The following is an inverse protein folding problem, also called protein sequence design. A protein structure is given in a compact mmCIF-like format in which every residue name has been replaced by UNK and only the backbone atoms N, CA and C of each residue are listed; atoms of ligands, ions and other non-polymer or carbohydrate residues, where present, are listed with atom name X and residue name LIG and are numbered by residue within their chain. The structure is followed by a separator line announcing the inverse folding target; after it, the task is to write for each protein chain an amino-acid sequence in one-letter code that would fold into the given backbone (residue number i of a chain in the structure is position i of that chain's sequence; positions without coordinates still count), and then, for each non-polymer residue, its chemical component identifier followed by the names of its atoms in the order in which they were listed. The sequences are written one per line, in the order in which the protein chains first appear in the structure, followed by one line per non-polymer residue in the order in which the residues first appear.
data_IF_685768125802
#
_entry.id   IF_685768125802
#
_cell.length_a   1.000
_cell.length_b   1.000
_cell.length_c   1.000
_cell.angle_alpha   90.00
_cell.angle_beta   90.00
_cell.angle_gamma   90.00
#
_symmetry.space_group_name_H-M   'P 1'
#
loop_
_entity.id
_entity.type
_entity.pdbx_description
1 polymer ?
#
# COMPACT_ATOMS: atom_id res chain seq x y z
N UNK A 1 -8.54 4.72 -6.25
CA UNK A 1 -8.18 3.86 -6.42
C UNK A 1 -6.47 3.26 -6.54
N UNK A 2 -6.09 3.13 -6.62
CA UNK A 2 -4.54 2.24 -6.75
C UNK A 2 -4.57 2.11 -8.42
N UNK A 3 -3.29 2.86 -8.86
CA UNK A 3 -3.26 2.71 -10.34
C UNK A 3 -2.17 1.43 -10.38
N UNK A 4 -1.92 0.37 -11.30
CA UNK A 4 -0.96 0.06 -11.87
C UNK A 4 -0.17 0.63 -13.25
N UNK A 5 0.59 0.42 -13.38
CA UNK A 5 1.62 0.87 -14.65
C UNK A 5 2.81 -0.28 -14.62
N UNK A 6 2.78 -0.79 -16.37
CA UNK A 6 3.82 -1.87 -16.16
C UNK A 6 4.54 -1.17 -17.20
N UNK A 7 6.12 -0.85 -17.03
CA UNK A 7 7.22 -0.81 -17.84
C UNK A 7 8.02 -1.65 -17.90
N UNK A 8 8.45 -2.23 -19.15
CA UNK A 8 9.15 -3.35 -19.26
C UNK A 8 9.02 -4.43 -17.98
N UNK A 9 10.13 -4.62 -16.83
CA UNK A 9 9.80 -5.50 -15.78
C UNK A 9 9.41 -5.18 -14.72
N UNK A 10 9.19 -3.60 -14.50
CA UNK A 10 8.69 -3.30 -13.61
C UNK A 10 7.29 -2.91 -13.51
N UNK A 11 6.84 -3.15 -12.17
CA UNK A 11 5.37 -2.51 -12.16
C UNK A 11 4.89 -1.74 -11.21
N UNK A 12 4.22 -0.60 -11.12
CA UNK A 12 4.26 0.47 -10.16
C UNK A 12 3.27 0.56 -9.75
N UNK A 13 2.69 0.31 -8.51
CA UNK A 13 1.21 0.50 -8.49
C UNK A 13 1.36 1.75 -7.08
N UNK A 14 0.21 2.66 -7.74
CA UNK A 14 0.50 4.65 -7.07
C UNK A 14 -0.48 4.68 -6.58
N UNK A 15 -1.03 5.34 -5.39
CA UNK A 15 -1.69 5.27 -4.78
C UNK A 15 -2.58 6.64 -5.42
N UNK A 16 -3.60 6.98 -5.34
CA UNK A 16 -4.49 8.06 -5.85
C UNK A 16 -5.58 8.49 -5.38
N UNK A 17 -5.04 9.23 -4.22
CA UNK A 17 -5.95 9.76 -3.97
C UNK A 17 -5.80 11.19 -3.26
N UNK A 18 -4.73 12.27 -3.88
CA UNK A 18 -3.88 12.85 -3.20
C UNK A 18 -4.35 14.44 -2.81
N UNK A 19 -5.93 14.38 -2.88
CA UNK A 19 -7.04 15.17 -2.02
C UNK A 19 -6.93 15.02 -0.88
N UNK A 20 -6.65 13.84 -0.42
CA UNK A 20 -6.52 13.19 1.35
C UNK A 20 -5.33 11.89 1.52
N UNK A 21 -4.23 13.31 1.31
CA UNK A 21 -2.86 12.52 1.48
C UNK A 21 -2.51 10.79 0.81
N UNK A 22 -3.77 9.98 0.31
CA UNK A 22 -4.00 8.88 -0.71
C UNK A 22 -3.87 7.83 0.66
N UNK A 23 -5.17 8.28 1.22
CA UNK A 23 -5.58 7.49 2.26
C UNK A 23 -6.21 6.05 1.61
N UNK A 24 -6.10 4.87 2.39
CA UNK A 24 -6.43 3.54 1.37
C UNK A 24 -7.59 3.21 2.28
N UNK A 25 -8.57 3.06 1.07
CA UNK A 25 -10.03 2.73 1.77
C UNK A 25 -10.60 1.38 1.47
N UNK A 26 -11.16 0.55 1.96
CA UNK A 26 -11.61 -0.93 1.60
C UNK A 26 -12.01 -1.32 0.16
N UNK A 27 -12.26 -0.42 -0.32
CA UNK A 27 -12.11 -0.78 -1.97
C UNK A 27 -11.21 -0.62 -2.87
N UNK A 28 -10.04 0.03 -2.24
CA UNK A 28 -8.62 0.00 -2.61
C UNK A 28 -8.16 -1.43 -2.35
N UNK A 29 -8.60 -2.04 -1.29
CA UNK A 29 -8.00 -3.51 -1.10
C UNK A 29 -8.36 -4.37 -2.10
N UNK A 30 -9.52 -4.28 -3.29
CA UNK A 30 -9.85 -5.05 -4.01
C UNK A 30 -8.93 -4.88 -5.28
N UNK A 31 -8.49 -3.73 -5.18
CA UNK A 31 -8.06 -3.33 -6.60
C UNK A 31 -6.51 -3.75 -6.52
N UNK A 32 -6.07 -3.33 -4.86
CA UNK A 32 -4.41 -4.01 -4.66
C UNK A 32 -4.36 -5.58 -4.88
N UNK A 33 -5.51 -6.35 -4.28
CA UNK A 33 -5.23 -7.47 -4.63
C UNK A 33 -5.51 -7.85 -6.42
N UNK A 34 -6.29 -7.30 -6.86
CA UNK A 34 -6.09 -7.40 -8.44
C UNK A 34 -4.66 -7.44 -9.18
N UNK A 35 -4.38 -6.21 -8.75
CA UNK A 35 -3.38 -6.06 -9.07
C UNK A 35 -1.79 -6.79 -9.23
N UNK A 36 -1.94 -7.06 -7.88
CA UNK A 36 -0.83 -8.44 -6.99
C UNK A 36 -1.33 -9.54 -8.14
N UNK A 37 -2.18 -9.99 -8.31
CA UNK A 37 -2.68 -11.17 -8.69
C UNK A 37 -2.37 -10.86 -10.31
N UNK A 38 -1.93 -10.04 -10.94
CA UNK A 38 -1.47 -9.43 -12.69
C UNK A 38 -0.32 -9.84 -12.76
N UNK A 39 0.05 -9.66 -11.08
CA UNK A 39 1.93 -9.08 -11.47
C UNK A 39 2.09 -10.61 -11.17
N UNK A 40 1.78 -11.51 -10.03
CA UNK A 40 2.30 -12.90 -9.69
C UNK A 40 1.67 -13.94 -11.50
N UNK A 41 0.81 -13.32 -12.46
CA UNK A 41 0.47 -13.88 -13.66
C UNK A 41 1.07 -13.66 -14.36
N UNK A 42 2.19 -12.67 -14.54
CA UNK A 42 3.00 -12.39 -15.53
C UNK A 42 4.38 -12.49 -15.91
N UNK A 43 5.46 -13.66 -15.88
CA UNK A 43 6.53 -14.03 -15.72
C UNK A 43 7.44 -12.55 -16.32
N UNK A 44 7.49 -11.62 -16.91
CA UNK A 44 8.19 -10.83 -17.53
C UNK A 44 7.87 -9.64 -16.34
N UNK A 45 7.33 -9.41 -15.66
CA UNK A 45 7.12 -8.82 -14.11
C UNK A 45 8.60 -9.25 -13.48
N UNK A 46 9.20 -8.21 -12.75
CA UNK A 46 10.81 -8.96 -12.20
C UNK A 46 10.84 -8.44 -10.74
N UNK A 47 9.72 -6.70 -10.77
CA UNK A 47 9.97 -5.91 -9.60
C UNK A 47 8.57 -5.14 -9.23
N UNK A 48 8.34 -5.16 -7.92
CA UNK A 48 7.12 -3.77 -7.72
C UNK A 48 7.21 -2.47 -7.25
N UNK A 49 7.42 -1.90 -7.80
CA UNK A 49 7.41 -0.62 -7.08
C UNK A 49 6.11 -0.12 -6.13
N UNK A 50 5.83 0.55 -5.00
CA UNK A 50 4.95 1.51 -4.45
C UNK A 50 5.04 2.69 -3.79
N UNK A 51 4.44 3.53 -4.74
CA UNK A 51 4.66 4.79 -4.55
C UNK A 51 3.23 5.64 -4.35
N UNK A 52 3.04 6.83 -4.12
CA UNK A 52 1.84 7.76 -3.75
C UNK A 52 2.30 8.82 -4.88
N UNK A 53 0.88 9.38 -5.02
CA UNK A 53 0.68 10.75 -6.12
C UNK A 53 0.53 11.86 -4.98
N UNK A 54 1.39 12.78 -5.32
CA UNK A 54 1.49 14.35 -4.78
C UNK A 54 2.31 14.33 -3.71
N UNK A 55 2.06 14.90 -2.86
CA UNK A 55 3.03 14.66 -1.26
C UNK A 55 3.10 13.82 -0.21
N UNK A 56 1.64 13.40 -0.57
CA UNK A 56 2.17 11.94 0.75
C UNK A 56 2.38 10.57 -0.15
N UNK A 57 3.21 9.33 0.95
CA UNK A 57 3.30 8.42 0.08
C UNK A 57 1.19 7.76 0.56
N UNK A 58 0.98 7.66 1.49
CA UNK A 58 0.03 6.84 2.49
C UNK A 58 -0.62 8.27 3.70
N UNK A 59 -1.52 7.99 4.03
CA UNK A 59 -2.09 8.55 5.09
C UNK A 59 -2.65 7.74 6.16
N UNK A 60 -2.63 6.42 5.51
CA UNK A 60 -2.71 4.63 6.14
C UNK A 60 -4.48 4.36 5.51
N UNK A 61 -4.88 3.39 6.11
CA UNK A 61 -5.92 2.86 6.01
C UNK A 61 -7.28 3.43 6.59
N UNK A 62 -7.70 3.53 6.20
CA UNK A 62 -9.04 4.46 6.38
C UNK A 62 -10.54 3.06 6.42
N UNK A 63 -11.01 3.03 7.53
CA UNK A 63 -12.01 2.09 7.78
C UNK A 63 -13.63 2.78 7.50
N UNK A 64 -13.48 3.82 7.17
CA UNK A 64 -14.88 5.09 7.11
C UNK A 64 -15.48 4.79 9.03
N UNK A 65 -16.72 5.34 8.89
CA UNK A 65 -17.43 4.97 9.88
C UNK A 65 -17.78 3.68 10.13
N UNK A 66 -17.65 2.97 11.27
CA UNK A 66 -17.42 1.44 11.25
C UNK A 66 -19.14 1.15 12.10
N UNK A 67 -19.95 2.04 12.81
CA UNK A 67 -21.20 1.84 13.22
C UNK A 67 -21.76 2.10 11.71
N UNK A 68 -21.30 2.97 10.59
CA UNK A 68 -22.56 2.75 9.48
C UNK A 68 -22.52 1.23 8.78
N UNK A 69 -21.17 0.59 8.61
CA UNK A 69 -21.26 -0.67 8.02
C UNK A 69 -22.02 -1.43 8.40
N UNK A 70 -22.69 -2.62 7.76
CA UNK A 70 -23.56 -3.58 7.64
C UNK A 70 -22.58 -4.56 8.24
N UNK A 71 -22.79 -5.42 9.05
CA UNK A 71 -21.66 -6.73 9.20
C UNK A 71 -21.48 -7.87 8.13
N UNK A 72 -22.91 -7.84 7.26
CA UNK A 72 -22.39 -8.23 5.91
C UNK A 72 -21.36 -8.07 5.15
N UNK A 73 -21.18 -6.52 4.88
CA UNK A 73 -19.82 -5.80 4.34
C UNK A 73 -18.54 -6.48 5.22
N UNK A 74 -18.94 -6.14 6.22
CA UNK A 74 -17.54 -6.48 6.83
C UNK A 74 -16.85 -7.81 6.76
N UNK A 75 -17.69 -9.13 6.85
CA UNK A 75 -17.22 -10.42 6.67
C UNK A 75 -17.29 -10.55 5.39
N UNK A 76 -17.70 -10.02 4.28
CA UNK A 76 -17.34 -9.88 2.90
C UNK A 76 -16.18 -9.77 2.46
N UNK A 77 -15.49 -8.77 3.04
CA UNK A 77 -14.36 -7.68 2.21
C UNK A 77 -13.03 -8.58 3.25
N UNK A 78 -12.19 -8.51 2.08
CA UNK A 78 -10.66 -8.30 2.51
C UNK A 78 -10.20 -7.52 3.24
N UNK A 79 -9.34 -8.35 4.25
CA UNK A 79 -9.17 -6.79 5.48
C UNK A 79 -7.61 -6.73 4.78
N UNK A 80 -6.91 -5.67 5.48
CA UNK A 80 -6.07 -4.82 5.41
C UNK A 80 -4.91 -5.83 5.52
N UNK A 81 -4.57 -6.68 6.74
CA UNK A 81 -3.85 -7.48 6.74
C UNK A 81 -3.56 -8.85 6.00
N UNK A 82 -4.41 -9.07 5.49
CA UNK A 82 -4.70 -10.76 4.33
C UNK A 82 -4.03 -9.61 3.25
N UNK A 83 -3.92 -8.39 3.07
CA UNK A 83 -3.66 -7.60 1.94
C UNK A 83 -2.00 -7.36 2.29
N UNK A 84 -1.65 -7.25 3.35
CA UNK A 84 -0.21 -7.41 3.81
C UNK A 84 0.44 -8.20 3.82
N UNK A 85 -0.33 -9.43 3.75
CA UNK A 85 0.41 -10.77 3.67
C UNK A 85 0.69 -11.06 1.99
N UNK A 86 -0.52 -10.83 1.35
CA UNK A 86 -0.20 -11.01 0.16
C UNK A 86 0.81 -9.64 -0.47
N UNK A 87 0.87 -9.47 -0.48
CA UNK A 87 2.02 -7.81 -0.54
C UNK A 87 3.38 -8.61 -0.46
N UNK A 88 3.46 -8.97 1.45
CA UNK A 88 5.07 -10.01 1.58
C UNK A 88 5.39 -11.00 1.14
N UNK A 89 3.93 -11.88 0.56
CA UNK A 89 4.35 -13.30 -0.30
C UNK A 89 4.84 -13.27 -1.82
N UNK A 90 5.08 -11.85 -2.25
CA UNK A 90 5.20 -11.54 -3.96
C UNK A 90 6.23 -12.55 -3.83
N UNK A 91 6.14 -13.04 -5.37
CA UNK A 91 7.37 -13.66 -5.92
C UNK A 91 8.19 -12.83 -6.13
N UNK A 92 8.43 -11.36 -6.75
CA UNK A 92 9.34 -10.49 -7.00
C UNK A 92 9.62 -9.39 -5.34
N UNK A 93 10.61 -9.19 -6.35
CA UNK A 93 11.17 -8.03 -4.86
C UNK A 93 10.28 -6.95 -5.07
N UNK A 94 10.03 -6.22 -4.18
CA UNK A 94 9.33 -4.64 -3.75
C UNK A 94 9.84 -4.44 -3.10
N UNK A 95 9.40 -2.63 -3.58
CA UNK A 95 10.34 -1.65 -2.97
C UNK A 95 9.20 -0.74 -2.89
N UNK A 96 9.43 0.20 -1.87
CA UNK A 96 8.56 1.22 -1.23
C UNK A 96 9.41 2.32 -1.22
N UNK A 97 8.81 3.12 -2.72
CA UNK A 97 9.29 4.31 -2.97
C UNK A 97 8.50 5.58 -2.32
N UNK A 98 9.13 6.35 -0.98
CA UNK A 98 8.40 6.96 -0.25
C UNK A 98 8.74 8.39 -0.77
N UNK A 99 7.38 8.77 -1.35
CA UNK A 99 7.42 9.85 -2.00
C UNK A 99 7.20 11.34 -0.98
N UNK A 100 6.65 11.07 0.03
CA UNK A 100 6.65 11.61 1.11
C UNK A 100 6.07 11.19 2.71
N UNK A 101 5.40 11.98 3.37
CA UNK A 101 5.01 11.32 4.59
C UNK A 101 4.01 10.12 4.61
N UNK A 102 4.38 9.21 5.49
CA UNK A 102 4.10 7.64 5.85
C UNK A 102 3.03 7.61 7.36
N UNK A 103 2.09 7.36 7.30
CA UNK A 103 1.18 7.38 8.59
C UNK A 103 0.56 5.88 8.48
N UNK A 104 0.46 6.06 10.03
CA UNK A 104 -0.39 4.68 10.28
C UNK A 104 -0.47 3.24 9.55
N UNK A 105 -1.53 3.15 9.33
CA UNK A 105 -1.05 1.14 7.93
C UNK A 105 -0.42 1.12 7.27
N UNK A 106 -0.07 2.60 6.28
CA UNK A 106 0.74 2.92 5.61
C UNK A 106 1.86 2.28 5.44
N UNK A 107 2.45 2.39 7.00
CA UNK A 107 3.90 2.27 7.75
C UNK A 107 3.85 0.66 7.53
N UNK A 108 3.13 -0.31 7.81
CA UNK A 108 2.93 -1.67 8.01
C UNK A 108 3.01 -2.11 6.41
N UNK A 109 2.36 -1.46 5.47
CA UNK A 109 2.66 -1.75 4.29
C UNK A 109 4.02 -1.44 3.84
N UNK A 110 4.76 -0.08 3.99
CA UNK A 110 6.04 0.28 3.79
C UNK A 110 6.86 -0.76 4.27
N UNK A 111 6.88 -1.32 5.38
CA UNK A 111 7.43 -2.44 6.33
C UNK A 111 7.39 -3.90 5.57
N UNK A 112 6.27 -4.38 5.06
CA UNK A 112 6.35 -5.72 4.31
C UNK A 112 6.93 -5.52 2.98
N UNK A 113 7.01 -4.53 2.40
CA UNK A 113 8.06 -4.31 1.17
C UNK A 113 9.50 -4.66 1.82
N UNK A 114 10.40 -5.55 0.39
CA UNK A 114 11.68 -5.71 0.85
C UNK A 114 12.57 -4.72 1.28
N UNK A 115 12.46 -3.92 0.57
CA UNK A 115 13.07 -1.91 0.00
C UNK A 115 12.36 -1.07 0.15
N UNK A 116 12.97 0.12 1.24
CA UNK A 116 12.31 1.15 1.31
C UNK A 116 13.34 2.67 1.14
N UNK A 117 12.98 3.42 0.22
CA UNK A 117 13.38 4.35 -0.72
C UNK A 117 12.97 5.34 -0.25
N UNK A 118 13.30 6.89 0.49
CA UNK A 118 12.77 8.08 0.94
C UNK A 118 13.28 9.17 0.18
N UNK A 119 12.77 9.94 0.19
CA UNK A 119 12.88 11.47 -0.25
C UNK A 119 13.90 12.11 1.04
N UNK A 120 14.86 13.17 0.66
CA UNK A 120 15.21 13.85 1.23
C UNK A 120 14.08 14.73 2.24
N UNK A 121 14.08 15.00 3.66
CA UNK A 121 12.74 16.07 4.12
C UNK A 121 11.78 14.61 4.47
N UNK A 122 11.36 13.93 3.90
CA UNK A 122 10.48 13.26 4.13
C UNK A 122 9.87 13.06 5.94
N UNK A 123 8.52 13.05 5.71
CA UNK A 123 8.39 12.37 7.45
C UNK A 123 7.55 11.23 7.25
N UNK A 124 8.25 10.59 8.52
CA UNK A 124 7.76 8.89 8.87
C UNK A 124 7.13 8.91 10.15
N UNK A 125 5.89 8.56 10.09
CA UNK A 125 4.99 8.98 11.60
C UNK A 125 4.37 7.66 11.96
N UNK A 126 5.15 6.82 12.98
CA UNK A 126 5.60 5.33 13.11
C UNK A 126 4.45 5.37 14.62
N UNK A 127 3.30 4.73 15.19
CA UNK A 127 3.42 4.34 16.61
C UNK A 127 4.32 3.39 17.10
N UNK A 128 4.38 2.64 15.72
CA UNK A 128 5.79 1.64 16.21
C UNK A 128 6.66 1.91 16.61
N UNK A 129 7.51 2.91 15.56
CA UNK A 129 8.55 3.62 15.65
C UNK A 129 8.84 4.12 16.85
N UNK A 130 7.66 4.56 17.26
CA UNK A 130 7.74 5.37 18.65
C UNK A 130 8.07 3.93 20.17
N UNK A 131 7.37 2.45 19.86
CA UNK A 131 7.78 1.46 20.62
C UNK A 131 9.09 0.75 19.90
N UNK A 132 9.77 1.62 19.49
CA UNK A 132 11.64 0.94 19.12
C UNK A 132 11.17 0.05 17.97
N UNK A 133 10.96 0.36 17.39
CA UNK A 133 11.11 -0.49 15.88
C UNK A 133 12.00 0.37 15.05
N UNK A 134 13.25 0.47 15.04
CA UNK A 134 13.91 1.10 14.28
C UNK A 134 14.54 -0.04 12.90
#
# INVERSE_FOLDING_TARGET
TPLLAIEGPRATIRFNRPAVHNRIEPADLHALLAHFAAIEADPAIRVLVVTGTGASFSSGYHLGDLESRPEAEVTGEVSFEAMLERLERLRVPTVAALNGGVYGGSTDLALCCDFRVGVAGMRLRMPAAALGLH
#
